data_IF_521016305195
#
_entry.id   IF_521016305195
#
_cell.length_a   1.000
_cell.length_b   1.000
_cell.length_c   1.000
_cell.angle_alpha   90.00
_cell.angle_beta   90.00
_cell.angle_gamma   90.00
#
_symmetry.space_group_name_H-M   'P 1'
#
loop_
_entity.id
_entity.type
_entity.pdbx_description
1 polymer ?
#
# COMPACT_ATOMS: atom_id res chain seq x y z
N UNK A 1 48.79 -42.16 -2.95
CA UNK A 1 48.71 -41.25 -4.29
C UNK A 1 47.58 -40.90 -4.39
N UNK A 2 46.43 -40.67 -4.13
CA UNK A 2 45.26 -40.57 -4.56
C UNK A 2 44.22 -39.43 -3.16
N UNK A 3 44.79 -38.21 -3.92
CA UNK A 3 43.64 -37.40 -2.80
C UNK A 3 43.86 -35.92 -3.37
N UNK A 4 43.42 -35.83 -4.57
CA UNK A 4 43.67 -34.16 -5.34
C UNK A 4 42.54 -34.77 -6.69
N UNK A 5 41.39 -34.42 -6.75
CA UNK A 5 40.31 -34.00 -7.80
C UNK A 5 39.33 -34.35 -7.50
N UNK A 6 38.63 -34.73 -6.26
CA UNK A 6 37.24 -34.85 -6.26
C UNK A 6 36.42 -33.75 -5.81
N UNK A 7 37.43 -32.40 -5.24
CA UNK A 7 37.05 -31.20 -4.61
C UNK A 7 36.37 -30.47 -5.91
N UNK A 8 37.30 -30.21 -6.93
CA UNK A 8 36.56 -29.37 -8.02
C UNK A 8 35.61 -29.99 -9.19
N UNK A 9 35.21 -30.95 -9.15
CA UNK A 9 34.01 -31.38 -9.83
C UNK A 9 32.52 -31.44 -9.11
N UNK A 10 33.06 -30.79 -8.07
CA UNK A 10 31.47 -30.09 -6.89
C UNK A 10 31.18 -28.54 -7.64
N UNK A 11 32.04 -27.58 -7.87
CA UNK A 11 31.51 -26.46 -7.92
C UNK A 11 30.99 -26.36 -9.42
N UNK A 12 31.08 -27.35 -10.01
CA UNK A 12 30.33 -27.48 -11.40
C UNK A 12 28.81 -27.80 -11.67
N UNK A 13 28.16 -27.98 -10.27
CA UNK A 13 26.77 -28.35 -9.88
C UNK A 13 25.89 -27.63 -9.18
N UNK A 14 26.34 -26.06 -9.09
CA UNK A 14 25.41 -24.31 -8.68
C UNK A 14 24.90 -24.62 -9.88
N UNK A 15 23.23 -25.32 -9.74
CA UNK A 15 22.11 -24.59 -10.68
C UNK A 15 22.32 -22.99 -10.75
N UNK A 16 22.32 -22.62 -11.93
CA UNK A 16 22.29 -21.09 -12.03
C UNK A 16 21.43 -20.34 -11.51
N UNK A 17 21.15 -19.95 -10.40
CA UNK A 17 19.82 -19.70 -9.71
C UNK A 17 19.39 -18.62 -10.59
N UNK A 18 18.18 -18.44 -11.18
CA UNK A 18 17.45 -17.49 -11.79
C UNK A 18 17.06 -16.22 -10.43
N UNK A 19 17.91 -15.47 -10.59
CA UNK A 19 18.06 -14.17 -9.62
C UNK A 19 17.15 -13.04 -10.27
N UNK A 20 15.61 -13.25 -9.09
CA UNK A 20 14.79 -11.77 -9.91
C UNK A 20 15.33 -10.94 -8.84
N UNK A 21 15.32 -10.03 -9.69
CA UNK A 21 15.77 -8.51 -9.25
C UNK A 21 14.23 -7.94 -9.02
N UNK A 22 14.32 -7.24 -7.88
CA UNK A 22 13.03 -6.36 -7.57
C UNK A 22 13.84 -4.95 -6.62
N UNK A 23 12.76 -4.16 -6.54
CA UNK A 23 13.13 -2.72 -6.53
C UNK A 23 11.98 -1.97 -5.91
N UNK A 24 12.34 -1.22 -4.06
CA UNK A 24 11.12 -0.84 -3.93
C UNK A 24 11.52 0.39 -4.58
N UNK A 25 10.43 1.13 -4.83
CA UNK A 25 10.56 2.89 -5.30
C UNK A 25 10.34 3.73 -4.07
N UNK A 26 10.65 5.06 -4.14
CA UNK A 26 10.19 6.05 -3.37
C UNK A 26 8.83 5.79 -2.58
N UNK A 27 8.38 6.22 -1.63
CA UNK A 27 7.03 5.76 -1.04
C UNK A 27 6.41 7.47 -1.23
N UNK A 28 5.37 7.46 -1.94
CA UNK A 28 4.31 8.62 -1.96
C UNK A 28 3.03 8.17 -1.71
N UNK A 29 2.38 9.76 -1.67
CA UNK A 29 0.91 10.04 -0.83
C UNK A 29 0.01 10.50 -1.97
N UNK A 30 -1.21 10.16 -1.33
CA UNK A 30 -2.35 10.32 -1.82
C UNK A 30 -3.57 10.96 -0.73
N UNK A 31 -4.09 11.82 -1.18
CA UNK A 31 -5.32 12.59 -0.09
C UNK A 31 -6.58 11.44 -0.60
N UNK A 32 -7.21 10.99 0.48
CA UNK A 32 -8.46 10.50 -0.14
C UNK A 32 -9.52 11.52 -0.46
N UNK A 33 -10.85 11.19 -1.13
CA UNK A 33 -11.51 11.97 -1.63
C UNK A 33 -10.91 12.29 -3.15
N UNK A 34 -9.69 12.77 -3.10
CA UNK A 34 -9.01 12.37 -4.44
C UNK A 34 -9.96 12.73 -5.85
N UNK A 35 -10.05 13.07 -6.71
CA UNK A 35 -10.73 12.71 -8.17
C UNK A 35 -10.06 11.12 -8.83
N UNK A 36 -11.05 10.42 -9.10
CA UNK A 36 -10.50 9.67 -10.22
C UNK A 36 -9.86 10.16 -11.28
N UNK A 37 -9.03 9.35 -11.77
CA UNK A 37 -8.06 9.31 -12.38
C UNK A 37 -6.87 10.28 -12.33
N UNK A 38 -6.85 10.45 -11.01
CA UNK A 38 -5.42 11.33 -10.31
C UNK A 38 -4.31 10.74 -10.62
N UNK A 39 -3.37 11.23 -11.16
CA UNK A 39 -2.04 10.44 -11.18
C UNK A 39 -1.76 10.04 -10.35
N UNK A 40 -1.18 9.41 -9.22
CA UNK A 40 -0.81 9.16 -7.85
C UNK A 40 1.40 9.02 -8.26
N UNK A 41 1.36 8.37 -9.61
CA UNK A 41 3.24 8.10 -10.02
C UNK A 41 3.28 7.79 -10.94
N UNK A 42 4.01 8.43 -11.41
CA UNK A 42 4.34 8.69 -13.23
C UNK A 42 5.53 7.47 -12.74
N UNK A 43 5.67 6.55 -13.69
CA UNK A 43 7.14 5.60 -13.74
C UNK A 43 7.33 5.80 -15.17
N UNK A 44 6.59 6.11 -16.22
CA UNK A 44 7.68 6.37 -17.49
C UNK A 44 9.32 7.08 -16.60
N UNK A 45 9.64 7.59 -16.45
CA UNK A 45 11.06 7.97 -16.18
C UNK A 45 11.93 6.82 -15.64
N UNK A 46 11.49 5.62 -14.89
CA UNK A 46 11.94 4.70 -13.84
C UNK A 46 11.52 3.72 -15.73
N UNK A 47 10.96 3.81 -15.89
CA UNK A 47 10.65 2.84 -17.50
C UNK A 47 11.93 3.20 -18.57
N UNK A 48 12.04 4.62 -18.82
CA UNK A 48 13.25 4.68 -19.27
C UNK A 48 14.13 4.59 -18.99
N UNK A 49 14.91 4.51 -17.47
CA UNK A 49 16.16 4.05 -16.96
C UNK A 49 16.19 3.27 -17.20
N UNK A 50 15.05 2.05 -17.47
CA UNK A 50 15.11 0.42 -17.35
C UNK A 50 15.07 0.01 -18.89
N UNK A 51 15.32 0.75 -19.72
CA UNK A 51 15.49 0.75 -21.65
C UNK A 51 14.17 -0.19 -21.37
N UNK A 52 12.78 -0.20 -20.98
CA UNK A 52 11.62 -1.06 -21.05
C UNK A 52 10.65 0.24 -21.80
N UNK A 53 9.50 -0.47 -22.29
CA UNK A 53 8.28 0.58 -22.83
C UNK A 53 7.38 -0.06 -21.70
N UNK A 54 6.37 0.80 -20.96
CA UNK A 54 5.38 0.96 -20.27
C UNK A 54 4.48 -0.12 -20.15
N UNK A 55 4.08 -0.78 -21.56
CA UNK A 55 3.17 -1.74 -21.53
C UNK A 55 3.86 -3.20 -20.92
N UNK A 56 5.19 -3.09 -21.15
CA UNK A 56 5.79 -4.50 -20.65
C UNK A 56 6.13 -4.38 -19.05
N UNK A 57 4.96 -3.53 -18.38
CA UNK A 57 4.57 -3.61 -17.24
C UNK A 57 3.37 -3.91 -16.54
N UNK A 58 3.03 -5.06 -16.02
CA UNK A 58 1.59 -5.30 -15.46
C UNK A 58 1.80 -5.79 -13.97
N UNK A 59 0.26 -5.40 -13.36
CA UNK A 59 0.01 -5.36 -11.96
C UNK A 59 0.28 -7.07 -11.55
N UNK A 60 0.86 -6.76 -10.90
CA UNK A 60 1.10 -8.59 -10.16
C UNK A 60 -0.10 -9.54 -9.14
N UNK A 61 -1.04 -8.14 -8.49
CA UNK A 61 -1.27 -8.20 -7.70
C UNK A 61 -2.82 -7.65 -7.92
N UNK A 62 -3.94 -7.58 -9.47
CA UNK A 62 -5.19 -6.43 -8.72
C UNK A 62 -6.21 -7.22 -7.99
N UNK A 63 -5.84 -7.23 -6.32
CA UNK A 63 -6.59 -7.31 -5.58
C UNK A 63 -7.79 -6.32 -6.02
N UNK A 64 -8.82 -7.22 -6.61
CA UNK A 64 -10.12 -6.12 -6.84
C UNK A 64 -10.50 -5.11 -6.22
N UNK A 65 -10.19 -5.12 -4.93
CA UNK A 65 -10.49 -4.61 -3.44
C UNK A 65 -9.54 -3.23 -3.67
N UNK A 66 -8.49 -3.14 -4.40
CA UNK A 66 -7.32 -1.90 -4.10
C UNK A 66 -8.11 -0.92 -4.97
N UNK A 67 -7.69 0.57 -4.25
CA UNK A 67 -8.09 1.99 -5.25
C UNK A 67 -7.52 2.56 -6.39
N UNK A 68 -6.32 1.62 -7.08
CA UNK A 68 -5.81 1.96 -8.23
C UNK A 68 -5.76 0.67 -9.34
N UNK A 69 -5.03 1.78 -10.45
CA UNK A 69 -4.91 0.52 -11.92
C UNK A 69 -3.65 1.49 -12.19
N UNK A 70 -3.10 0.60 -13.50
CA UNK A 70 -1.66 0.80 -14.16
C UNK A 70 -2.57 1.29 -15.33
N UNK A 71 -1.99 2.50 -15.98
CA UNK A 71 -2.22 2.65 -17.49
C UNK A 71 -1.14 3.65 -17.86
N UNK A 72 -0.62 3.00 -19.16
CA UNK A 72 0.05 3.97 -19.75
C UNK A 72 1.43 4.62 -19.24
N UNK A 73 2.14 3.36 -18.34
CA UNK A 73 3.00 3.81 -17.39
C UNK A 73 2.93 4.71 -16.01
N UNK A 74 1.33 4.71 -15.69
CA UNK A 74 1.35 5.95 -14.97
C UNK A 74 0.25 5.04 -13.69
N UNK A 75 0.50 4.82 -12.77
CA UNK A 75 -0.57 4.34 -11.73
C UNK A 75 -1.53 5.84 -11.10
N UNK A 76 -2.85 5.37 -11.22
CA UNK A 76 -4.03 6.20 -11.12
C UNK A 76 -4.80 6.09 -10.08
N UNK A 77 -5.66 6.71 -9.78
CA UNK A 77 -7.06 6.11 -8.69
C UNK A 77 -8.02 6.17 -9.68
N UNK A 78 -8.42 4.59 -9.54
CA UNK A 78 -10.02 4.25 -10.34
C UNK A 78 -11.41 4.33 -9.39
N UNK A 79 -11.12 4.30 -8.73
CA UNK A 79 -12.05 4.49 -7.72
C UNK A 79 -12.03 5.46 -6.54
N UNK A 80 -13.45 5.73 -5.78
CA UNK A 80 -13.23 6.64 -4.71
C UNK A 80 -12.47 5.99 -3.84
N UNK A 81 -11.52 6.82 -3.00
CA UNK A 81 -10.61 6.32 -2.07
C UNK A 81 -11.46 7.27 -0.47
N UNK A 82 -11.78 6.46 0.15
CA UNK A 82 -12.69 6.86 1.19
C UNK A 82 -11.78 5.97 2.31
N UNK A 83 -11.12 6.62 3.10
CA UNK A 83 -9.72 5.92 3.89
C UNK A 83 -10.75 5.34 5.20
N UNK A 84 -11.65 5.51 5.32
CA UNK A 84 -12.57 4.91 6.55
C UNK A 84 -13.22 3.33 6.26
N UNK A 85 -13.75 3.87 4.87
CA UNK A 85 -14.30 2.54 4.66
C UNK A 85 -12.92 1.76 4.60
N UNK A 86 -12.03 1.91 3.74
CA UNK A 86 -10.73 1.02 3.25
C UNK A 86 -9.80 0.45 4.85
N UNK A 87 -9.93 1.24 5.86
CA UNK A 87 -9.89 0.89 7.28
C UNK A 87 -10.72 -0.52 7.63
N UNK A 88 -12.21 0.36 7.74
CA UNK A 88 -12.96 -0.39 8.25
C UNK A 88 -13.04 -2.05 7.40
N UNK A 89 -13.04 -2.15 6.27
CA UNK A 89 -12.92 -3.33 5.41
C UNK A 89 -11.60 -3.68 5.57
N UNK A 90 -10.49 -3.31 6.30
CA UNK A 90 -9.13 -4.11 6.23
C UNK A 90 -8.93 -4.51 4.82
N UNK A 91 -8.85 -3.35 4.33
CA UNK A 91 -8.37 -3.33 2.78
C UNK A 91 -6.81 -2.54 2.13
N UNK A 92 -6.45 -2.13 3.50
CA UNK A 92 -5.23 -1.16 3.29
C UNK A 92 -4.57 -1.89 4.59
N UNK A 93 -2.78 -1.86 4.47
CA UNK A 93 -2.22 -2.10 5.27
C UNK A 93 -1.89 -0.74 6.72
N UNK A 94 -1.74 -1.56 7.98
CA UNK A 94 -1.94 -0.45 8.84
C UNK A 94 -3.44 -0.84 9.68
N UNK A 95 -4.44 -0.46 9.01
CA UNK A 95 -5.63 -1.40 10.03
C UNK A 95 -6.65 -0.82 10.63
N UNK A 96 -5.96 0.48 11.27
CA UNK A 96 -5.71 1.23 12.67
C UNK A 96 -6.64 2.85 11.92
N UNK A 97 -7.15 3.52 12.82
CA UNK A 97 -7.26 4.68 12.12
C UNK A 97 -6.60 5.73 12.02
N UNK A 98 -5.18 5.39 12.56
CA UNK A 98 -3.96 6.25 12.04
C UNK A 98 -3.33 6.00 11.01
N UNK A 99 -3.50 4.61 10.01
CA UNK A 99 -2.45 4.32 8.97
C UNK A 99 -3.52 3.12 7.97
N UNK A 100 -3.69 3.89 6.61
CA UNK A 100 -3.73 3.15 5.41
C UNK A 100 -2.82 3.27 4.61
N UNK A 101 -2.20 2.18 4.13
CA UNK A 101 -0.75 1.99 3.37
C UNK A 101 -1.33 0.97 2.13
N UNK A 102 -1.09 1.04 1.02
CA UNK A 102 -1.50 0.12 -0.30
C UNK A 102 0.63 0.01 -0.53
N UNK A 103 0.41 -1.38 -1.07
CA UNK A 103 1.93 -1.50 -1.98
C UNK A 103 1.32 -2.57 -3.36
N UNK A 104 1.60 -1.43 -4.72
CA UNK A 104 1.47 -1.71 -5.47
C UNK A 104 2.60 -2.68 -6.34
N UNK A 105 2.55 -3.76 -6.70
CA UNK A 105 3.61 -4.75 -7.21
C UNK A 105 3.76 -4.71 -8.52
N UNK A 106 4.24 -4.16 -9.63
CA UNK A 106 4.26 -4.12 -11.04
C UNK A 106 5.36 -5.78 -11.43
N UNK A 107 5.11 -6.40 -12.23
CA UNK A 107 6.11 -6.58 -13.05
C UNK A 107 6.49 -6.38 -14.05
N UNK A 108 7.89 -6.51 -14.57
CA UNK A 108 8.39 -5.84 -15.69
C UNK A 108 8.78 -7.01 -16.44
N UNK A 109 8.45 -7.19 -18.37
CA UNK A 109 8.96 -7.83 -18.44
C UNK A 109 10.57 -6.98 -19.39
N UNK A 110 11.44 -7.79 -19.12
CA UNK A 110 12.90 -6.91 -19.40
C UNK A 110 13.16 -7.55 -21.39
N UNK A 111 12.46 -8.42 -21.96
CA UNK A 111 12.85 -9.00 -22.96
C UNK A 111 14.11 -9.78 -22.67
N UNK A 112 15.05 -10.14 -21.89
CA UNK A 112 15.88 -10.80 -21.67
C UNK A 112 15.60 -11.98 -20.52
N UNK A 113 15.58 -13.29 -20.72
CA UNK A 113 15.86 -13.84 -20.03
C UNK A 113 16.95 -14.30 -19.04
N UNK A 114 16.91 -14.57 -17.89
CA UNK A 114 15.29 -15.21 -17.12
C UNK A 114 14.53 -14.20 -16.46
N UNK A 115 14.47 -12.54 -16.24
CA UNK A 115 13.98 -11.85 -15.16
C UNK A 115 12.91 -10.78 -15.72
N UNK A 116 11.89 -11.20 -15.20
CA UNK A 116 11.01 -10.50 -14.49
C UNK A 116 11.06 -9.47 -13.24
N UNK A 117 11.52 -8.31 -13.39
CA UNK A 117 11.76 -7.24 -12.77
C UNK A 117 10.82 -6.60 -11.87
N UNK A 118 10.66 -6.82 -11.06
CA UNK A 118 9.31 -6.15 -9.65
C UNK A 118 9.71 -4.97 -9.19
N UNK A 119 8.86 -4.12 -9.44
CA UNK A 119 8.91 -2.80 -8.74
C UNK A 119 7.59 -3.07 -7.74
N UNK A 120 7.84 -2.77 -6.37
CA UNK A 120 6.96 -2.48 -5.28
C UNK A 120 6.94 -0.97 -5.07
N UNK A 121 5.55 -0.22 -5.51
CA UNK A 121 4.89 1.18 -5.00
C UNK A 121 4.75 1.20 -3.62
N UNK A 122 5.03 1.72 -2.46
CA UNK A 122 4.55 2.06 -1.69
C UNK A 122 3.60 3.52 -1.36
N UNK A 123 2.58 3.05 -1.16
CA UNK A 123 1.71 4.44 -1.47
C UNK A 123 0.79 4.83 0.12
N UNK A 124 0.85 6.04 0.89
CA UNK A 124 0.16 6.19 1.68
C UNK A 124 -1.45 6.74 1.39
N UNK A 125 -2.11 6.61 2.03
CA UNK A 125 -3.55 7.15 2.23
C UNK A 125 -3.33 8.51 3.04
N UNK A 126 -3.34 9.76 2.89
CA UNK A 126 -3.55 10.51 3.67
C UNK A 126 -4.71 10.76 4.30
N UNK A 127 -5.33 11.24 5.34
CA UNK A 127 -6.28 11.49 6.09
C UNK A 127 -6.95 12.83 5.59
N UNK A 128 -8.23 13.18 5.45
CA UNK A 128 -8.92 14.87 5.62
C UNK A 128 -9.77 14.81 6.44
N UNK A 129 -10.11 15.82 7.26
CA UNK A 129 -10.84 16.14 8.10
C UNK A 129 -12.01 16.15 7.70
N UNK A 130 -13.28 15.53 6.70
CA UNK A 130 -13.88 15.19 6.35
C UNK A 130 -15.11 14.60 7.06
N UNK A 131 -14.89 13.91 8.25
CA UNK A 131 -15.74 13.01 9.11
C UNK A 131 -15.90 14.35 10.23
N UNK A 132 -16.84 14.73 10.70
CA UNK A 132 -17.57 15.51 11.42
C UNK A 132 -17.62 14.56 12.74
N UNK A 133 -17.70 14.78 13.94
CA UNK A 133 -17.85 14.25 15.23
C UNK A 133 -19.43 14.25 15.45
N UNK A 134 -19.89 12.86 15.89
CA UNK A 134 -21.04 12.29 16.30
C UNK A 134 -21.64 11.71 17.71
N UNK A 135 -22.22 12.86 18.33
CA UNK A 135 -22.83 12.33 19.58
C UNK A 135 -23.48 10.66 19.07
N UNK A 136 -23.79 9.96 19.99
CA UNK A 136 -24.11 8.42 19.76
C UNK A 136 -25.98 9.02 19.55
N UNK A 137 -26.54 10.47 20.50
CA UNK A 137 -27.55 10.68 20.69
C UNK A 137 -28.04 12.26 20.44
N UNK A 138 -28.78 12.51 20.07
CA UNK A 138 -29.01 14.42 20.10
C UNK A 138 -28.90 14.98 21.52
N UNK A 139 -29.77 14.32 22.01
CA UNK A 139 -29.63 15.06 23.59
C UNK A 139 -29.14 13.54 24.55
N UNK A 140 -28.78 14.21 25.47
CA UNK A 140 -28.12 13.22 26.86
C UNK A 140 -29.02 13.93 27.99
N UNK A 141 -29.52 12.99 28.88
CA UNK A 141 -30.00 13.28 30.24
C UNK A 141 -29.10 13.37 31.14
N UNK A 142 -28.98 13.81 31.66
CA UNK A 142 -27.96 13.68 33.25
C UNK A 142 -28.80 13.91 34.72
N UNK A 143 -28.54 12.96 35.54
CA UNK A 143 -29.50 13.48 36.43
C UNK A 143 -28.31 13.69 37.65
N UNK A 144 -28.29 14.44 38.68
CA UNK A 144 -27.53 14.87 40.13
C UNK A 144 -27.95 15.28 41.33
N UNK A 145 -27.08 15.02 42.44
CA UNK A 145 -27.92 14.99 43.87
C UNK A 145 -27.55 16.65 43.94
N UNK A 146 -28.23 17.58 44.25
CA UNK A 146 -27.70 19.09 44.54
C UNK A 146 -27.20 18.65 45.62
N UNK A 147 -26.86 18.16 46.25
CA UNK A 147 -25.55 17.99 47.61
C UNK A 147 -24.26 17.35 47.18
N UNK A 148 -24.14 17.44 45.54
CA UNK A 148 -23.13 16.62 44.67
C UNK A 148 -21.91 17.61 45.42
N UNK A 149 -20.68 17.08 46.14
CA UNK A 149 -19.41 17.31 46.48
C UNK A 149 -18.79 18.36 45.17
N UNK A 150 -18.05 19.14 45.39
CA UNK A 150 -16.74 19.84 44.42
C UNK A 150 -15.90 18.80 44.09
N UNK A 151 -16.15 18.63 42.68
CA UNK A 151 -14.83 17.67 41.82
C UNK A 151 -15.28 16.13 41.96
N UNK A 152 -17.04 15.82 41.86
CA UNK A 152 -17.80 15.01 41.37
C UNK A 152 -17.72 14.76 40.04
N UNK A 153 -17.08 13.67 39.48
CA UNK A 153 -17.06 13.52 38.00
C UNK A 153 -18.57 12.75 37.70
N UNK A 154 -18.93 13.19 36.73
CA UNK A 154 -20.15 12.98 36.10
C UNK A 154 -19.58 11.90 35.13
N UNK A 155 -20.07 9.84 34.79
CA UNK A 155 -18.96 9.56 33.78
C UNK A 155 -20.07 9.86 32.57
N UNK A 156 -19.53 10.06 31.64
CA UNK A 156 -20.01 9.79 30.41
C UNK A 156 -20.24 8.78 29.09
N UNK A 157 -21.39 8.64 29.26
CA UNK A 157 -21.68 7.31 28.12
C UNK A 157 -20.35 6.87 27.51
N UNK A 158 -19.84 5.81 27.41
CA UNK A 158 -18.82 5.92 26.73
C UNK A 158 -19.17 5.53 25.03
N UNK A 159 -18.84 6.24 24.32
CA UNK A 159 -19.42 5.93 22.58
C UNK A 159 -18.85 4.82 21.90
#
# INVERSE_FOLDING_TARGET
MLRVNLFIFLLYLIPYSQSIVSQILTPVSIFEESPISTVVVDLRPTFQSLSVHPDQAVLLHSQPSQPFEYINGRIRLKSRLDREDYVRKRLCIGGNVLECNFTLTLTVNLNQAPYNYILSQPISCQDINDIIPKFSQTESKISMAENVPIGHRIPLEIA
#
